data_IF_491639064421
#
_entry.id   IF_491639064421
#
_cell.length_a   1.000
_cell.length_b   1.000
_cell.length_c   1.000
_cell.angle_alpha   90.00
_cell.angle_beta   90.00
_cell.angle_gamma   90.00
#
_symmetry.space_group_name_H-M   'P 1'
#
loop_
_entity.id
_entity.type
_entity.pdbx_description
1 polymer ?
#
# COMPACT_ATOMS: atom_id res chain seq x y z
N UNK A 1 11.41 13.75 -3.67
CA UNK A 1 11.45 12.79 -5.17
C UNK A 1 10.61 11.81 -4.45
N UNK A 2 9.18 12.02 -4.19
CA UNK A 2 8.81 10.72 -3.13
C UNK A 2 7.89 9.45 -3.53
N UNK A 3 9.05 8.69 -3.91
CA UNK A 3 8.11 7.32 -4.48
C UNK A 3 9.13 6.34 -4.10
N UNK A 4 8.41 5.10 -3.08
CA UNK A 4 8.70 3.93 -2.88
C UNK A 4 7.48 2.72 -3.06
N UNK A 5 8.44 2.25 -4.32
CA UNK A 5 7.35 1.14 -4.28
C UNK A 5 7.82 -0.12 -4.09
N UNK A 6 6.57 -0.90 -3.09
CA UNK A 6 6.94 -2.58 -2.74
C UNK A 6 6.12 -3.17 -3.40
N UNK A 7 6.31 -3.89 -3.87
CA UNK A 7 5.29 -4.90 -4.57
C UNK A 7 5.27 -5.77 -3.04
N UNK A 8 4.03 -5.69 -2.31
CA UNK A 8 3.76 -6.68 -1.01
C UNK A 8 2.50 -6.82 -1.49
N UNK A 9 2.33 -8.44 -0.69
CA UNK A 9 1.48 -9.01 -0.86
C UNK A 9 0.08 -8.83 -0.24
N UNK A 10 -0.94 -9.26 -1.45
CA UNK A 10 -2.93 -8.70 -0.75
C UNK A 10 -3.80 -9.53 -1.77
N UNK A 11 -4.72 -9.18 -1.21
CA UNK A 11 -6.01 -10.32 -1.80
C UNK A 11 -7.25 -9.26 -1.38
N UNK A 12 -7.99 -9.49 -2.30
CA UNK A 12 -9.72 -8.94 -2.44
C UNK A 12 -10.53 -10.34 -2.01
N UNK A 13 -11.38 -10.42 -1.41
CA UNK A 13 -12.74 -10.88 -1.31
C UNK A 13 -13.46 -10.21 -3.05
N UNK A 14 -14.83 -11.28 -2.65
CA UNK A 14 -15.60 -10.93 -3.80
C UNK A 14 -16.51 -10.13 -4.03
N UNK A 15 -16.95 -9.48 -2.18
CA UNK A 15 -17.33 -8.56 -1.86
C UNK A 15 -16.71 -7.02 -1.94
N UNK A 16 -15.33 -7.39 -2.30
CA UNK A 16 -14.38 -5.94 -2.34
C UNK A 16 -13.64 -6.00 -0.84
N UNK A 17 -13.60 -6.72 -0.36
CA UNK A 17 -13.10 -5.94 0.96
C UNK A 17 -11.54 -6.62 0.39
N UNK A 18 -10.50 -5.66 0.77
CA UNK A 18 -9.36 -5.72 0.29
C UNK A 18 -8.22 -5.79 1.55
N UNK A 19 -7.26 -6.43 1.85
CA UNK A 19 -6.20 -7.16 3.09
C UNK A 19 -5.22 -7.27 2.48
N UNK A 20 -3.96 -6.76 3.05
CA UNK A 20 -2.44 -7.09 2.52
C UNK A 20 -1.75 -6.67 3.50
N UNK A 21 -0.16 -6.33 3.33
CA UNK A 21 0.88 -5.89 4.09
C UNK A 21 1.44 -5.16 3.11
N UNK A 22 1.31 -3.78 3.38
CA UNK A 22 1.71 -2.34 2.24
C UNK A 22 3.54 -2.54 2.32
N UNK A 23 3.94 -2.51 3.76
CA UNK A 23 4.76 -2.31 3.98
C UNK A 23 5.65 -3.33 4.98
N UNK A 24 6.43 -4.59 4.16
CA UNK A 24 7.25 -5.53 5.33
C UNK A 24 8.36 -4.98 6.15
N UNK A 25 8.10 -5.16 7.47
CA UNK A 25 9.17 -4.94 8.71
C UNK A 25 10.60 -6.05 8.57
N UNK A 26 12.02 -5.51 8.51
CA UNK A 26 12.81 -5.90 8.59
C UNK A 26 13.66 -6.23 7.76
N UNK A 27 12.92 -5.63 6.26
CA UNK A 27 14.23 -6.26 4.94
C UNK A 27 14.25 -4.62 4.62
N UNK A 28 14.85 -4.75 3.65
CA UNK A 28 15.28 -3.78 2.38
C UNK A 28 14.14 -3.78 1.31
N UNK A 29 13.70 -2.65 0.94
CA UNK A 29 12.91 -2.40 -0.27
C UNK A 29 13.95 -3.19 -1.88
N UNK A 30 13.47 -3.05 -2.67
CA UNK A 30 13.81 -2.77 -3.82
C UNK A 30 15.47 -1.55 -4.47
N UNK A 31 15.19 -0.79 -3.81
CA UNK A 31 15.84 0.47 -3.78
C UNK A 31 16.89 0.11 -2.41
N UNK A 32 16.30 -0.29 -1.78
CA UNK A 32 17.51 -0.26 -0.07
C UNK A 32 17.23 -0.12 0.91
N UNK A 33 15.78 0.94 0.79
CA UNK A 33 15.30 0.89 2.05
C UNK A 33 14.78 0.60 3.37
N UNK A 34 14.74 0.86 4.74
CA UNK A 34 14.06 -0.08 5.47
C UNK A 34 13.25 1.23 6.17
N UNK A 35 12.27 0.20 6.55
CA UNK A 35 11.24 1.50 7.64
C UNK A 35 10.97 0.88 8.48
N UNK A 36 11.22 1.05 9.90
CA UNK A 36 11.42 0.86 10.62
C UNK A 36 9.53 0.80 11.79
N UNK A 37 9.56 -0.30 12.40
CA UNK A 37 8.24 -0.27 13.16
C UNK A 37 8.48 1.46 14.31
N UNK A 38 7.17 2.18 14.24
CA UNK A 38 6.80 3.66 14.95
C UNK A 38 7.50 4.50 14.14
N UNK A 39 7.84 4.34 12.13
CA UNK A 39 7.85 5.31 11.42
C UNK A 39 7.26 6.08 10.97
N UNK A 40 5.52 5.20 10.82
CA UNK A 40 4.17 5.45 10.13
C UNK A 40 3.40 6.47 11.15
N UNK A 41 2.94 7.85 10.77
CA UNK A 41 2.15 8.49 10.98
C UNK A 41 0.85 8.36 10.05
N UNK A 42 0.34 7.50 10.20
CA UNK A 42 -1.80 7.71 9.13
C UNK A 42 -2.28 8.52 9.49
N UNK A 43 -2.48 9.03 8.54
CA UNK A 43 -4.01 9.72 8.35
C UNK A 43 -5.21 8.93 8.61
N UNK A 44 -6.12 9.72 8.74
CA UNK A 44 -7.12 8.69 9.56
C UNK A 44 -8.47 8.35 8.46
N UNK A 45 -8.20 8.76 7.42
CA UNK A 45 -8.94 8.48 5.87
C UNK A 45 -7.81 8.31 4.96
N UNK A 46 -8.09 7.16 4.35
CA UNK A 46 -7.05 7.06 2.78
C UNK A 46 -7.38 6.90 1.98
N UNK A 47 -7.65 7.05 0.60
CA UNK A 47 -8.00 6.31 -0.03
C UNK A 47 -7.81 5.03 -0.88
N UNK A 48 -8.20 4.63 -1.84
CA UNK A 48 -7.27 3.52 -2.81
C UNK A 48 -7.32 3.75 -3.65
N UNK A 49 -6.42 4.35 -4.60
CA UNK A 49 -6.09 4.77 -5.50
C UNK A 49 -5.78 3.65 -6.90
N UNK A 50 -6.06 3.47 -8.24
CA UNK A 50 -5.85 2.86 -9.37
C UNK A 50 -4.84 3.40 -9.51
N UNK A 51 -3.44 2.44 -9.37
CA UNK A 51 -2.26 3.35 -10.78
C UNK A 51 -1.42 4.84 -10.25
N UNK A 52 -1.99 5.03 -8.63
CA UNK A 52 -1.65 6.36 -8.12
C UNK A 52 -1.87 7.27 -8.98
N UNK A 53 -3.36 7.50 -9.08
CA UNK A 53 -3.72 8.47 -9.96
C UNK A 53 -5.02 8.77 -8.83
N UNK A 54 -4.90 10.04 -8.36
CA UNK A 54 -5.60 11.10 -7.51
C UNK A 54 -6.95 11.37 -7.93
N UNK A 55 -7.08 10.82 -9.40
CA UNK A 55 -8.89 11.15 -9.71
C UNK A 55 -9.28 9.36 -9.82
N UNK A 56 -8.66 8.54 -9.86
CA UNK A 56 -8.64 7.13 -9.99
C UNK A 56 -8.76 6.39 -8.75
N UNK A 57 -10.04 7.68 -7.80
CA UNK A 57 -10.20 6.08 -6.57
C UNK A 57 -11.42 5.48 -6.63
N UNK A 58 -10.84 3.86 -6.06
CA UNK A 58 -11.50 2.71 -6.37
C UNK A 58 -12.40 2.60 -5.04
N UNK A 59 -12.00 2.59 -3.54
CA UNK A 59 -12.25 2.58 -2.61
C UNK A 59 -11.59 3.56 -1.44
N UNK A 60 -11.92 2.38 -0.41
CA UNK A 60 -10.96 2.96 1.02
C UNK A 60 -10.50 2.26 1.97
N UNK A 61 -9.13 2.92 2.57
CA UNK A 61 -8.67 1.95 3.65
C UNK A 61 -9.29 2.40 5.22
N UNK A 62 -9.98 1.31 5.41
CA UNK A 62 -10.94 1.21 6.85
C UNK A 62 -9.61 1.35 7.56
N UNK A 63 -8.80 0.64 8.17
CA UNK A 63 -7.57 0.42 8.79
C UNK A 63 -6.45 0.24 7.93
N UNK A 64 -5.24 1.11 8.87
CA UNK A 64 -3.59 0.88 8.17
C UNK A 64 -2.87 1.05 10.03
N UNK A 65 -2.00 -0.41 10.29
CA UNK A 65 -1.67 -0.12 11.42
C UNK A 65 -0.50 -1.25 11.78
N UNK A 66 0.58 -0.43 12.33
CA UNK A 66 1.74 -1.29 11.73
C UNK A 66 1.73 -2.47 13.13
N UNK A 67 2.16 -3.65 12.82
CA UNK A 67 2.45 -4.93 12.99
C UNK A 67 3.92 -5.39 13.31
N UNK A 68 4.11 -6.44 13.98
CA UNK A 68 5.56 -6.92 14.25
C UNK A 68 5.78 -7.55 12.66
N UNK A 69 5.08 -7.89 11.37
CA UNK A 69 5.07 -7.93 10.16
C UNK A 69 5.43 -6.71 9.14
N UNK A 70 4.88 -5.51 9.39
CA UNK A 70 4.80 -4.97 8.81
C UNK A 70 3.72 -3.98 8.98
N UNK A 71 3.70 -3.03 7.61
CA UNK A 71 2.28 -1.97 7.74
C UNK A 71 1.17 -2.80 7.26
N UNK A 72 0.26 -3.39 7.93
CA UNK A 72 -0.71 -4.27 7.44
C UNK A 72 -2.36 -2.93 7.13
N UNK A 73 -2.98 -3.08 6.21
CA UNK A 73 -3.78 -2.50 5.36
C UNK A 73 -5.03 -3.22 5.45
N UNK A 74 -6.35 -2.94 6.04
CA UNK A 74 -7.60 -3.45 5.25
C UNK A 74 -8.84 -2.16 4.37
N UNK A 75 -9.51 -2.79 4.11
CA UNK A 75 -10.00 -1.55 3.30
C UNK A 75 -10.99 -2.24 2.33
N UNK A 76 -11.87 -1.42 1.71
CA UNK A 76 -12.67 -2.24 1.08
C UNK A 76 -13.01 -1.05 -0.60
N UNK A 77 -13.19 -1.97 -1.86
CA UNK A 77 -13.56 -1.34 -2.35
C UNK A 77 -15.22 -0.65 -3.20
N UNK A 78 -15.31 0.42 -3.84
CA UNK A 78 -16.47 0.62 -3.99
C UNK A 78 -17.39 -0.10 -5.22
N UNK A 79 -17.41 -1.32 -4.89
CA UNK A 79 -18.50 -2.22 -6.11
C UNK A 79 -19.65 -1.79 -6.63
N UNK A 80 -20.44 -0.97 -5.59
CA UNK A 80 -21.31 -0.83 -6.31
C UNK A 80 -21.37 0.74 -6.93
N UNK A 81 -20.88 2.00 -7.25
CA UNK A 81 -20.88 3.16 -6.87
C UNK A 81 -19.78 3.28 -8.38
N UNK A 82 -18.49 2.80 -8.30
CA UNK A 82 -17.56 2.52 -9.08
C UNK A 82 -17.06 1.78 -9.83
N UNK A 83 -16.96 1.52 -11.21
CA UNK A 83 -17.29 0.88 -12.24
C UNK A 83 -15.66 0.08 -12.30
N UNK A 84 -15.06 1.19 -12.51
CA UNK A 84 -13.29 1.01 -12.39
C UNK A 84 -13.05 -0.01 -11.46
N UNK A 85 -13.72 -0.06 -9.59
CA UNK A 85 -13.64 -0.92 -8.77
C UNK A 85 -13.56 -2.50 -8.98
N UNK A 86 -14.40 -2.57 -9.78
CA UNK A 86 -14.87 -4.02 -10.17
C UNK A 86 -13.97 -4.59 -11.09
N UNK A 87 -13.78 -3.83 -12.00
CA UNK A 87 -12.24 -3.95 -13.40
C UNK A 87 -11.23 -4.26 -11.96
N UNK A 88 -10.94 -3.42 -11.14
CA UNK A 88 -9.51 -3.84 -10.04
C UNK A 88 -9.75 -4.40 -9.57
N UNK A 89 -10.52 -5.07 -9.27
CA UNK A 89 -11.24 -6.53 -8.06
C UNK A 89 -11.00 -7.65 -8.87
N UNK A 90 -11.45 -7.55 -10.21
CA UNK A 90 -11.32 -8.89 -11.36
C UNK A 90 -9.19 -9.07 -11.41
N UNK A 91 -9.05 -7.70 -11.81
CA UNK A 91 -7.45 -7.90 -12.46
C UNK A 91 -6.68 -8.45 -10.81
N UNK A 92 -7.15 -8.14 -9.84
CA UNK A 92 -6.11 -8.46 -8.36
C UNK A 92 -6.63 -9.90 -8.60
N UNK A 93 -8.05 -10.26 -8.29
CA UNK A 93 -8.29 -12.05 -8.16
C UNK A 93 -7.55 -12.77 -9.76
N UNK A 94 -7.28 -12.10 -10.94
CA UNK A 94 -6.70 -12.54 -11.57
C UNK A 94 -4.96 -12.49 -11.62
N UNK A 95 -4.90 -12.21 -10.84
CA UNK A 95 -3.22 -11.97 -10.28
C UNK A 95 -2.37 -11.34 -11.38
N UNK A 96 -3.34 -10.25 -11.93
CA UNK A 96 -2.94 -9.54 -13.02
C UNK A 96 -2.68 -7.83 -12.48
N UNK A 97 -3.00 -7.80 -11.04
CA UNK A 97 -2.74 -6.76 -10.50
C UNK A 97 -1.48 -6.83 -9.82
N UNK A 98 -0.53 -6.10 -9.72
CA UNK A 98 0.80 -6.17 -9.45
C UNK A 98 1.59 -6.07 -8.31
N UNK A 99 0.71 -5.25 -7.47
CA UNK A 99 1.36 -4.93 -5.55
C UNK A 99 0.35 -3.96 -5.36
N UNK A 100 0.29 -3.67 -4.06
CA UNK A 100 -0.05 -2.83 -3.03
C UNK A 100 1.60 -1.55 -3.31
N UNK A 101 0.82 -0.16 -3.24
CA UNK A 101 2.48 0.78 -3.38
C UNK A 101 1.82 1.68 -2.10
N UNK A 102 2.57 2.38 -1.86
CA UNK A 102 2.76 3.79 -0.91
C UNK A 102 3.23 4.80 -1.19
N UNK A 103 2.71 5.71 -0.87
CA UNK A 103 3.15 7.06 -1.06
C UNK A 103 3.28 7.78 0.34
N UNK A 104 4.79 8.53 0.57
CA UNK A 104 4.98 8.68 1.89
C UNK A 104 5.32 9.93 1.62
N UNK A 105 5.53 11.03 2.57
CA UNK A 105 6.20 11.96 2.96
C UNK A 105 7.52 11.57 3.87
N UNK A 106 8.58 11.41 3.69
CA UNK A 106 9.94 11.46 4.12
C UNK A 106 9.95 12.36 5.30
N UNK A 107 10.08 12.65 6.49
CA UNK A 107 10.31 13.57 7.89
C UNK A 107 11.72 13.42 7.94
N UNK A 108 11.97 12.41 8.52
CA UNK A 108 13.67 12.33 8.44
C UNK A 108 14.38 11.09 7.68
N UNK A 109 15.35 11.08 7.48
CA UNK A 109 16.42 9.88 6.88
C UNK A 109 17.84 9.34 6.81
N UNK A 110 18.36 8.57 7.69
CA UNK A 110 19.60 8.33 7.90
C UNK A 110 20.15 7.62 6.62
N UNK A 111 21.39 7.62 6.29
CA UNK A 111 22.32 6.70 5.51
C UNK A 111 22.39 5.87 6.54
N UNK A 112 22.69 4.70 6.19
CA UNK A 112 23.11 3.51 6.57
C UNK A 112 24.74 3.26 6.44
N UNK A 113 25.80 2.99 7.42
CA UNK A 113 26.70 2.90 7.31
C UNK A 113 27.87 2.06 6.05
N UNK A 114 26.74 1.73 5.23
CA UNK A 114 27.33 1.44 3.79
C UNK A 114 26.16 1.44 2.75
N UNK A 115 25.49 2.41 2.88
CA UNK A 115 24.44 2.70 1.55
C UNK A 115 24.80 3.40 0.52
N UNK A 116 24.91 3.16 -0.15
CA UNK A 116 25.67 4.41 -1.21
C UNK A 116 24.42 5.46 -1.78
N UNK A 117 25.16 7.12 -1.69
CA UNK A 117 24.23 8.21 -2.12
C UNK A 117 23.56 8.01 -2.72
#
# INVERSE_FOLDING_TARGET
>A
MDKLEIKAAFSVSDAGEITGIAWPFGSPDRVGDIIHKGAFTIAPALPILFEHDPSKVVGAWESVVETDEGLQVKGRLYLDSVPLAREVRDRVRARRASGLSIGFRTLEQKTRPNGRD
#
